data_IF_856311480712
#
_entry.id   IF_856311480712
#
_cell.length_a   1.000
_cell.length_b   1.000
_cell.length_c   1.000
_cell.angle_alpha   90.00
_cell.angle_beta   90.00
_cell.angle_gamma   90.00
#
_symmetry.space_group_name_H-M   'P 1'
#
loop_
_entity.id
_entity.type
_entity.pdbx_description
1 polymer ?
#
# COMPACT_ATOMS: atom_id res chain seq x y z
N UNK A 1 -1.23 -10.99 4.53
CA UNK A 1 -1.95 -10.15 3.12
C UNK A 1 -1.39 -11.30 2.19
N UNK A 2 -0.68 -12.40 2.29
CA UNK A 2 -0.27 -13.27 0.95
C UNK A 2 -1.23 -14.26 0.79
N UNK A 3 -2.33 -14.91 1.63
CA UNK A 3 -3.53 -15.52 1.36
C UNK A 3 -4.39 -14.77 0.70
N UNK A 4 -4.54 -15.06 -0.42
CA UNK A 4 -5.42 -14.79 -1.48
C UNK A 4 -7.24 -14.92 -1.09
N UNK A 5 -7.46 -16.04 -0.01
CA UNK A 5 -8.44 -16.44 0.28
C UNK A 5 -9.10 -15.06 1.67
N UNK A 6 -7.99 -14.40 2.48
CA UNK A 6 -8.57 -14.17 3.70
C UNK A 6 -9.30 -13.41 3.86
N UNK A 7 -10.80 -13.99 4.50
CA UNK A 7 -11.09 -12.79 5.00
C UNK A 7 -10.93 -11.77 6.05
N UNK A 8 -9.93 -11.69 6.75
CA UNK A 8 -9.64 -10.62 7.75
C UNK A 8 -9.82 -9.18 6.96
N UNK A 9 -10.95 -8.23 7.46
CA UNK A 9 -10.52 -7.32 6.69
C UNK A 9 -9.90 -6.19 7.06
N UNK A 10 -8.67 -6.76 7.99
CA UNK A 10 -7.76 -6.13 7.75
C UNK A 10 -6.75 -6.02 6.32
N UNK A 11 -6.67 -7.18 6.09
CA UNK A 11 -6.05 -7.68 5.29
C UNK A 11 -6.86 -7.52 3.53
N UNK A 12 -7.93 -7.08 3.82
CA UNK A 12 -8.77 -6.80 2.42
C UNK A 12 -8.68 -5.13 2.42
N UNK A 13 -8.88 -4.98 3.82
CA UNK A 13 -8.88 -3.04 3.72
C UNK A 13 -7.35 -2.36 3.14
N UNK A 14 -6.00 -3.19 3.61
CA UNK A 14 -4.54 -2.79 3.01
C UNK A 14 -4.43 -3.20 1.57
N UNK A 15 -4.87 -4.17 0.96
CA UNK A 15 -5.12 -4.50 -0.34
C UNK A 15 -6.20 -3.91 -1.40
N UNK A 16 -7.20 -3.47 -0.68
CA UNK A 16 -7.74 -1.92 -1.04
C UNK A 16 -7.43 -0.95 -1.44
N UNK A 17 -6.49 -0.42 0.31
CA UNK A 17 -5.62 0.62 0.21
C UNK A 17 -4.51 0.59 -1.06
N UNK A 18 -3.65 -0.55 -1.00
CA UNK A 18 -2.55 -0.28 -2.12
C UNK A 18 -3.08 -0.33 -3.20
N UNK A 19 -4.41 -0.63 -3.90
CA UNK A 19 -5.15 -0.83 -5.24
C UNK A 19 -5.36 0.79 -5.70
N UNK A 20 -6.23 1.45 -4.41
CA UNK A 20 -6.79 2.39 -4.45
C UNK A 20 -5.19 3.67 -5.18
N UNK A 21 -4.27 3.31 -4.06
CA UNK A 21 -2.64 4.14 -4.27
C UNK A 21 -2.33 3.97 -5.95
N UNK A 22 -2.47 2.62 -6.45
CA UNK A 22 -1.42 2.10 -7.26
C UNK A 22 -2.54 3.05 -8.84
N UNK A 23 -4.14 2.90 -8.32
CA UNK A 23 -4.65 3.52 -9.50
C UNK A 23 -4.86 4.63 -9.82
N UNK A 24 -4.05 5.57 -8.62
CA UNK A 24 -5.06 7.55 -8.63
C UNK A 24 -3.84 8.20 -9.64
N UNK A 25 -4.50 8.35 -10.45
CA UNK A 25 -3.67 9.50 -11.73
C UNK A 25 -2.94 10.42 -10.90
N UNK A 26 -3.02 10.88 -9.62
CA UNK A 26 -2.11 12.19 -8.99
C UNK A 26 -1.07 11.76 -7.97
N UNK A 27 -1.21 10.48 -7.84
CA UNK A 27 -0.13 9.79 -7.46
C UNK A 27 1.20 8.79 -7.78
N UNK A 28 1.68 9.07 -7.41
CA UNK A 28 3.12 8.61 -7.38
C UNK A 28 3.55 7.93 -6.13
N UNK A 29 3.54 6.06 -5.90
CA UNK A 29 3.40 5.51 -5.06
C UNK A 29 4.15 4.03 -4.83
N UNK A 30 4.81 3.80 -3.45
CA UNK A 30 5.42 2.78 -3.68
C UNK A 30 5.29 1.95 -2.44
N UNK A 31 5.59 0.91 -1.76
CA UNK A 31 5.38 0.29 -0.32
C UNK A 31 6.28 -0.54 -0.19
N UNK A 32 7.39 -0.47 1.02
CA UNK A 32 8.11 -0.67 1.02
C UNK A 32 7.80 -2.23 2.40
N UNK A 33 8.42 -3.52 2.25
CA UNK A 33 8.10 -4.32 3.19
C UNK A 33 9.51 -3.97 4.48
N UNK A 34 9.41 -3.96 5.59
CA UNK A 34 10.03 -4.37 6.43
C UNK A 34 10.01 -5.42 7.69
N UNK A 35 11.47 -6.11 8.14
CA UNK A 35 11.73 -6.83 9.00
C UNK A 35 12.40 -6.68 10.26
N UNK A 36 12.33 -6.89 10.91
CA UNK A 36 13.60 -6.23 12.21
C UNK A 36 12.89 -6.60 13.38
N UNK A 37 13.35 -5.94 14.89
CA UNK A 37 12.99 -6.19 16.37
C UNK A 37 10.96 -6.53 16.36
N UNK A 38 10.29 -5.72 15.55
CA UNK A 38 8.89 -5.70 15.50
C UNK A 38 8.19 -6.60 14.33
N UNK A 39 9.40 -7.22 13.76
CA UNK A 39 9.07 -8.73 13.41
C UNK A 39 9.06 -7.98 11.68
N UNK A 40 7.78 -8.54 10.70
CA UNK A 40 7.53 -8.29 9.56
C UNK A 40 6.74 -7.32 9.27
N UNK A 41 6.52 -6.39 8.47
CA UNK A 41 5.39 -4.90 8.78
C UNK A 41 5.58 -4.76 7.27
N UNK A 42 5.48 -3.41 6.97
CA UNK A 42 5.76 -2.61 5.75
C UNK A 42 4.96 -1.00 5.83
N UNK A 43 5.34 -0.61 4.97
CA UNK A 43 4.64 0.93 5.10
C UNK A 43 4.42 1.23 3.55
N UNK A 44 3.26 1.98 3.21
CA UNK A 44 3.32 2.68 1.82
C UNK A 44 3.72 4.30 1.77
N UNK A 45 4.41 4.69 0.78
CA UNK A 45 4.84 6.06 0.33
C UNK A 45 3.92 6.52 -0.55
N UNK A 46 3.28 7.16 -0.67
CA UNK A 46 3.27 8.34 -1.64
C UNK A 46 3.21 9.45 -2.15
N UNK A 47 3.09 10.01 -3.13
CA UNK A 47 3.66 11.76 -3.64
C UNK A 47 2.99 12.40 -4.43
N UNK A 48 2.00 13.11 -4.05
CA UNK A 48 0.96 13.80 -4.77
C UNK A 48 1.96 14.46 -6.18
N UNK A 49 1.59 13.98 -7.36
CA UNK A 49 2.23 14.80 -8.44
C UNK A 49 2.16 16.32 -8.61
N UNK A 50 2.48 17.21 -9.11
CA UNK A 50 2.36 18.85 -9.44
C UNK A 50 1.44 18.43 -10.57
N UNK A 51 0.42 19.45 -10.92
CA UNK A 51 -0.01 19.30 -12.10
C UNK A 51 1.34 20.08 -13.08
N UNK A 52 1.34 19.56 -14.17
CA UNK A 52 2.42 20.24 -15.61
C UNK A 52 1.13 21.33 -15.55
N UNK A 53 2.90 22.43 -16.23
CA UNK A 53 2.37 24.08 -16.29
C UNK A 53 1.74 23.40 -17.81
#
# INVERSE_FOLDING_TARGET
MIDAGSTDGNVQGVRECLRLLASDPRLEATAIQTVGEKGWDGFALARVKSREE
#
